data_IF_485042650738
#
_entry.id   IF_485042650738
#
_cell.length_a   1.000
_cell.length_b   1.000
_cell.length_c   1.000
_cell.angle_alpha   90.00
_cell.angle_beta   90.00
_cell.angle_gamma   90.00
#
_symmetry.space_group_name_H-M   'P 1'
#
loop_
_entity.id
_entity.type
_entity.pdbx_description
1 polymer ?
#
# COMPACT_ATOMS: atom_id res chain seq x y z
N UNK A 1 -5.39 -11.63 5.90
CA UNK A 1 -4.28 -10.26 5.39
C UNK A 1 -4.86 -9.42 4.96
N UNK A 2 -6.37 -9.82 4.36
CA UNK A 2 -6.87 -8.72 3.51
C UNK A 2 -7.04 -7.50 3.78
N UNK A 3 -7.76 -7.71 5.53
CA UNK A 3 -8.45 -7.05 6.65
C UNK A 3 -7.21 -5.74 6.21
N UNK A 4 -5.57 -6.25 7.18
CA UNK A 4 -4.45 -4.93 6.78
C UNK A 4 -4.05 -4.20 5.07
N UNK A 5 -4.68 -5.24 4.21
CA UNK A 5 -4.31 -4.39 2.86
C UNK A 5 -5.85 -3.50 2.97
N UNK A 6 -6.84 -3.82 3.32
CA UNK A 6 -7.85 -2.46 3.36
C UNK A 6 -7.39 -1.63 4.43
N UNK A 7 -6.93 -1.76 4.84
CA UNK A 7 -6.28 -0.61 5.98
C UNK A 7 -5.58 0.12 5.46
N UNK A 8 -4.71 -0.67 4.41
CA UNK A 8 -3.47 0.32 3.84
C UNK A 8 -3.81 0.94 2.82
N UNK A 9 -4.55 0.60 1.92
CA UNK A 9 -5.59 1.49 0.77
C UNK A 9 -6.69 2.82 1.34
N UNK A 10 -6.83 2.59 2.71
CA UNK A 10 -7.52 3.66 3.30
C UNK A 10 -6.46 4.63 3.59
N UNK A 11 -5.32 4.46 4.25
CA UNK A 11 -4.32 5.52 4.59
C UNK A 11 -3.34 5.63 2.96
N UNK A 12 -3.67 5.24 1.78
CA UNK A 12 -3.47 5.61 0.43
C UNK A 12 -4.10 6.10 0.02
N UNK A 13 -5.73 6.25 0.42
CA UNK A 13 -6.69 7.16 -0.35
C UNK A 13 -6.71 8.78 0.77
N UNK A 14 -5.93 8.45 1.95
CA UNK A 14 -5.87 9.76 2.81
C UNK A 14 -4.95 10.49 2.79
N UNK A 15 -3.67 9.61 1.70
CA UNK A 15 -2.23 10.23 0.97
C UNK A 15 -1.28 10.74 2.06
N UNK A 16 -1.54 9.37 3.01
CA UNK A 16 -0.36 9.23 4.56
C UNK A 16 0.69 8.21 3.84
N UNK A 17 0.23 7.27 3.30
CA UNK A 17 1.41 6.37 2.49
C UNK A 17 1.36 6.04 0.92
N UNK A 18 2.57 4.95 0.76
CA UNK A 18 2.37 4.50 0.07
C UNK A 18 2.35 3.39 -0.16
N UNK A 19 2.07 2.50 -0.88
CA UNK A 19 2.25 1.13 -0.91
C UNK A 19 3.65 1.18 -2.16
N UNK A 20 4.48 0.16 -2.38
CA UNK A 20 5.51 -0.08 -3.06
C UNK A 20 5.79 -2.00 -3.17
N UNK A 21 6.06 -2.63 -4.31
CA UNK A 21 6.26 -3.59 -4.77
C UNK A 21 7.25 -3.52 -5.21
N UNK A 22 8.71 -4.28 -5.16
CA UNK A 22 10.29 -4.22 -5.85
C UNK A 22 11.05 -3.16 -5.73
N UNK A 23 10.40 -2.10 -5.37
CA UNK A 23 11.19 -0.93 -4.68
C UNK A 23 10.00 0.33 -5.56
N UNK A 24 9.16 0.04 -6.00
CA UNK A 24 7.90 1.15 -7.09
C UNK A 24 7.27 1.30 -6.68
N UNK A 25 6.42 2.34 -6.41
CA UNK A 25 5.03 2.59 -6.50
C UNK A 25 3.73 1.70 -7.03
N UNK A 26 2.79 1.09 -6.44
CA UNK A 26 2.08 -0.17 -7.15
C UNK A 26 0.69 0.53 -6.31
N UNK A 27 -0.03 0.09 -7.28
CA UNK A 27 -1.69 0.06 -6.44
C UNK A 27 -1.76 -1.19 -6.15
N UNK A 28 -2.34 -0.49 -4.47
CA UNK A 28 -2.12 -1.91 -3.49
C UNK A 28 -3.42 -2.85 -3.69
N UNK A 29 -4.44 -2.41 -4.70
CA UNK A 29 -5.48 -3.55 -4.98
C UNK A 29 -5.45 -4.13 -5.42
N UNK A 30 -4.93 -4.51 -6.95
CA UNK A 30 -4.56 -4.99 -7.86
C UNK A 30 -2.79 -5.91 -7.77
N UNK A 31 -1.87 -4.98 -6.61
CA UNK A 31 -0.88 -5.81 -6.81
C UNK A 31 -0.97 -7.19 -6.06
N UNK A 32 0.13 -8.06 -6.43
CA UNK A 32 -0.15 -9.55 -5.86
C UNK A 32 1.21 -9.96 -4.93
N UNK A 33 0.71 -10.76 -4.13
CA UNK A 33 1.81 -11.33 -3.35
C UNK A 33 2.59 -10.12 -2.52
N UNK A 34 3.71 -9.94 -1.42
CA UNK A 34 4.57 -9.40 -0.89
C UNK A 34 4.44 -7.83 -0.74
N UNK A 35 3.72 -7.30 -0.41
CA UNK A 35 3.89 -5.49 -0.56
C UNK A 35 4.29 -4.97 0.60
N UNK A 36 5.29 -3.81 0.66
CA UNK A 36 5.87 -2.08 1.39
C UNK A 36 4.59 -1.43 1.72
N UNK A 37 4.68 -0.93 2.51
CA UNK A 37 4.18 0.38 3.36
C UNK A 37 5.20 1.31 3.64
N UNK A 38 4.79 2.53 2.97
CA UNK A 38 5.52 3.80 3.52
C UNK A 38 5.28 4.91 4.06
N UNK A 39 5.50 5.51 4.76
CA UNK A 39 4.72 6.47 5.07
C UNK A 39 5.38 7.72 4.13
N UNK A 40 4.46 8.52 3.72
CA UNK A 40 4.61 10.11 2.82
C UNK A 40 5.43 11.08 4.18
N UNK A 41 6.59 11.83 4.09
CA UNK A 41 6.67 12.78 4.98
C UNK A 41 6.14 14.35 5.14
#
# INVERSE_FOLDING_TARGET
MDAARAAALRLVAAGDVDITQGGEVVDGASARGPIRIRRRA
#
